data_IF_020668436279
#
_entry.id   IF_020668436279
#
_cell.length_a   1.000
_cell.length_b   1.000
_cell.length_c   1.000
_cell.angle_alpha   90.00
_cell.angle_beta   90.00
_cell.angle_gamma   90.00
#
_symmetry.space_group_name_H-M   'P 1'
#
loop_
_entity.id
_entity.type
_entity.pdbx_description
1 polymer ?
#
# COMPACT_ATOMS: atom_id res chain seq x y z
N UNK A 1 -8.16 0.67 -25.71
CA UNK A 1 -7.36 -1.22 -24.74
C UNK A 1 -6.96 -0.35 -23.55
N UNK A 2 -7.25 -0.99 -22.71
CA UNK A 2 -7.32 0.01 -21.14
C UNK A 2 -5.86 -0.98 -20.83
N UNK A 3 -5.47 -2.17 -21.43
CA UNK A 3 -4.59 -2.70 -21.03
C UNK A 3 -3.50 -3.28 -22.67
N UNK A 4 -2.25 -3.13 -22.17
CA UNK A 4 -1.53 -3.43 -23.33
C UNK A 4 -0.06 -4.28 -22.82
N UNK A 5 0.65 -4.54 -23.69
CA UNK A 5 1.97 -5.06 -22.97
C UNK A 5 2.96 -3.48 -22.88
N UNK A 6 4.06 -3.13 -22.10
CA UNK A 6 4.59 -2.10 -22.43
C UNK A 6 5.76 -2.18 -23.45
N UNK A 7 5.79 -1.22 -23.83
CA UNK A 7 6.65 -1.16 -25.36
C UNK A 7 8.30 -0.75 -25.01
N UNK A 8 8.93 -1.72 -25.93
CA UNK A 8 10.25 -2.10 -25.67
C UNK A 8 10.92 -2.70 -24.56
N UNK A 9 9.73 -4.34 -24.29
CA UNK A 9 10.25 -5.38 -23.82
C UNK A 9 10.64 -6.17 -24.90
N UNK A 10 11.75 -6.98 -24.93
CA UNK A 10 12.81 -7.79 -25.83
C UNK A 10 12.01 -8.87 -25.14
N UNK A 11 11.42 -9.30 -24.25
CA UNK A 11 10.53 -10.95 -24.20
C UNK A 11 9.71 -10.72 -24.91
N UNK A 12 9.69 -12.14 -25.73
CA UNK A 12 9.31 -13.03 -26.87
C UNK A 12 7.73 -13.80 -25.74
N UNK A 13 6.79 -12.76 -25.56
CA UNK A 13 5.47 -13.22 -25.10
C UNK A 13 5.15 -14.45 -25.78
N UNK A 14 5.28 -14.84 -27.12
CA UNK A 14 4.45 -16.04 -27.62
C UNK A 14 5.30 -17.18 -26.70
N UNK A 15 6.77 -16.87 -26.62
CA UNK A 15 7.33 -18.02 -26.07
C UNK A 15 6.88 -18.50 -24.16
N UNK A 16 6.99 -17.02 -23.65
CA UNK A 16 6.01 -17.54 -22.40
C UNK A 16 4.60 -18.18 -22.30
N UNK A 17 4.03 -17.66 -23.52
CA UNK A 17 2.41 -18.34 -23.40
C UNK A 17 2.85 -19.55 -24.01
N UNK A 18 3.73 -20.06 -24.72
CA UNK A 18 3.22 -21.58 -25.52
C UNK A 18 4.02 -22.51 -23.86
N UNK A 19 5.10 -21.79 -23.04
CA UNK A 19 5.96 -22.29 -21.86
C UNK A 19 4.39 -22.21 -21.35
N UNK A 20 3.24 -21.76 -20.71
CA UNK A 20 2.20 -21.87 -19.71
C UNK A 20 1.30 -23.00 -20.06
N UNK A 21 0.97 -22.87 -21.75
CA UNK A 21 0.36 -23.97 -22.25
C UNK A 21 1.34 -25.28 -21.94
N UNK A 22 2.48 -25.74 -22.17
CA UNK A 22 3.12 -27.07 -21.65
C UNK A 22 3.34 -27.12 -20.06
N UNK A 23 2.82 -26.10 -19.09
CA UNK A 23 2.60 -26.75 -17.92
C UNK A 23 1.80 -26.63 -16.96
N UNK A 24 0.35 -26.83 -18.30
CA UNK A 24 -1.23 -26.65 -18.11
C UNK A 24 -1.65 -27.81 -18.40
N UNK A 25 -2.36 -28.44 -17.49
CA UNK A 25 -3.15 -29.39 -17.45
C UNK A 25 -4.59 -28.91 -17.02
N UNK A 26 -5.64 -30.34 -18.17
CA UNK A 26 -7.53 -29.88 -17.46
C UNK A 26 -7.71 -30.87 -17.16
N UNK A 27 -8.50 -31.29 -16.26
CA UNK A 27 -8.95 -32.55 -15.52
C UNK A 27 -10.17 -32.72 -16.38
N UNK A 28 -11.27 -33.57 -16.39
CA UNK A 28 -12.00 -34.31 -17.13
C UNK A 28 -13.44 -33.07 -16.56
N UNK A 29 -13.11 -32.42 -15.16
CA UNK A 29 -14.27 -31.78 -14.79
C UNK A 29 -13.96 -29.89 -15.27
N UNK A 30 -12.87 -30.21 -16.11
CA UNK A 30 -12.37 -28.05 -17.22
C UNK A 30 -11.77 -27.37 -15.93
N UNK A 31 -11.23 -28.40 -14.47
CA UNK A 31 -10.56 -27.64 -13.83
C UNK A 31 -8.74 -27.44 -14.42
N UNK A 32 -8.44 -26.37 -14.13
CA UNK A 32 -7.38 -26.09 -14.63
C UNK A 32 -6.16 -26.16 -13.48
N UNK A 33 -5.06 -27.07 -13.49
CA UNK A 33 -3.82 -27.11 -12.78
C UNK A 33 -2.35 -26.75 -13.69
N UNK A 34 -1.74 -26.53 -12.62
CA UNK A 34 -0.28 -25.78 -13.03
C UNK A 34 0.67 -26.52 -12.58
N UNK A 35 1.88 -26.72 -12.78
CA UNK A 35 3.20 -27.09 -12.38
C UNK A 35 3.37 -25.59 -11.20
N UNK A 36 3.63 -25.58 -10.04
CA UNK A 36 3.51 -24.47 -9.20
C UNK A 36 4.81 -23.42 -9.17
N UNK A 37 5.87 -23.87 -9.31
CA UNK A 37 6.60 -23.01 -9.57
C UNK A 37 7.09 -22.14 -10.81
N UNK A 38 6.92 -23.12 -11.89
CA UNK A 38 7.18 -22.74 -13.27
C UNK A 38 6.11 -21.77 -13.86
N UNK A 39 4.06 -21.90 -12.93
CA UNK A 39 3.31 -21.16 -13.08
C UNK A 39 3.78 -19.28 -12.26
N UNK A 40 3.97 -19.47 -10.86
CA UNK A 40 4.45 -18.75 -9.98
C UNK A 40 5.49 -17.06 -11.43
N UNK A 41 6.40 -18.16 -11.87
CA UNK A 41 7.45 -17.42 -12.77
C UNK A 41 6.81 -16.89 -13.68
N UNK A 42 5.85 -17.27 -14.42
CA UNK A 42 5.26 -16.75 -15.66
C UNK A 42 4.38 -15.89 -15.21
N UNK A 43 3.27 -15.75 -13.87
CA UNK A 43 2.61 -15.16 -13.30
C UNK A 43 3.31 -13.70 -13.17
N UNK A 44 4.57 -13.60 -12.86
CA UNK A 44 5.35 -12.25 -12.50
C UNK A 44 6.28 -11.61 -13.63
N UNK A 45 6.57 -12.66 -14.14
CA UNK A 45 6.82 -12.34 -15.95
C UNK A 45 5.78 -11.47 -16.45
N UNK A 46 4.44 -12.22 -16.76
CA UNK A 46 3.46 -11.36 -17.36
C UNK A 46 3.03 -10.33 -16.72
N UNK A 47 2.93 -10.58 -15.39
CA UNK A 47 2.75 -8.65 -14.37
C UNK A 47 3.59 -7.59 -14.48
N UNK A 48 4.69 -8.72 -14.98
CA UNK A 48 6.29 -7.23 -14.56
C UNK A 48 6.07 -6.47 -16.52
N UNK A 49 5.32 -7.27 -17.19
CA UNK A 49 5.59 -6.59 -19.49
C UNK A 49 4.23 -6.31 -19.05
N UNK A 50 2.94 -6.24 -18.79
CA UNK A 50 1.51 -6.22 -18.69
C UNK A 50 1.51 -4.77 -18.56
N UNK A 51 1.22 -3.58 -18.93
CA UNK A 51 0.75 -2.67 -18.54
C UNK A 51 -0.88 -2.68 -18.46
N UNK A 52 -0.98 -1.25 -17.19
CA UNK A 52 -2.66 -1.71 -16.71
C UNK A 52 -2.63 -0.19 -16.40
N UNK A 53 -3.39 0.44 -17.68
CA UNK A 53 -4.08 1.64 -17.52
C UNK A 53 -4.75 2.42 -16.27
N UNK A 54 -5.10 1.37 -15.02
CA UNK A 54 -5.42 1.69 -14.00
C UNK A 54 -4.64 1.71 -13.13
N UNK A 55 -5.04 2.47 -11.90
CA UNK A 55 -4.61 2.46 -10.78
C UNK A 55 -5.24 1.38 -9.37
N UNK A 56 -4.70 -0.20 -10.30
CA UNK A 56 -4.77 -1.51 -9.41
C UNK A 56 -4.16 -1.54 -8.63
N UNK A 57 -4.16 -2.10 -7.14
CA UNK A 57 -3.31 -2.99 -6.63
C UNK A 57 -2.42 -3.99 -7.01
N UNK A 58 -1.39 -4.35 -6.60
CA UNK A 58 -0.82 -5.94 -7.44
C UNK A 58 -1.75 -6.86 -7.07
N UNK A 59 -1.97 -7.13 -6.03
CA UNK A 59 -2.82 -8.52 -5.71
C UNK A 59 -4.16 -8.51 -6.93
N UNK A 60 -4.93 -7.81 -7.05
CA UNK A 60 -6.10 -7.17 -8.24
C UNK A 60 -5.11 -7.61 -9.61
N UNK A 61 -4.36 -6.93 -9.76
CA UNK A 61 -3.43 -7.04 -11.26
C UNK A 61 -3.51 -8.74 -11.59
N UNK A 62 -2.93 -9.13 -10.54
CA UNK A 62 -2.71 -10.97 -9.96
C UNK A 62 -4.08 -11.74 -10.04
N UNK A 63 -4.93 -11.33 -9.06
CA UNK A 63 -6.14 -11.98 -9.48
C UNK A 63 -6.54 -12.40 -11.29
N UNK A 64 -6.55 -10.93 -11.71
CA UNK A 64 -7.62 -10.83 -13.11
C UNK A 64 -6.34 -11.32 -13.95
N UNK A 65 -4.90 -10.96 -13.83
CA UNK A 65 -4.60 -11.95 -14.45
C UNK A 65 -4.24 -13.69 -14.78
N UNK A 66 -4.38 -14.15 -13.64
CA UNK A 66 -4.50 -15.60 -13.04
C UNK A 66 -5.92 -16.15 -13.73
N UNK A 67 -7.11 -15.52 -13.20
CA UNK A 67 -8.25 -15.04 -14.30
C UNK A 67 -8.33 -15.56 -15.72
N UNK A 68 -7.70 -14.45 -16.23
CA UNK A 68 -7.70 -14.48 -17.62
C UNK A 68 -6.80 -16.08 -18.04
N UNK A 69 -5.87 -15.96 -17.04
CA UNK A 69 -4.60 -17.19 -17.50
C UNK A 69 -5.60 -18.78 -17.25
N UNK A 70 -6.58 -19.04 -16.89
CA UNK A 70 -7.33 -19.60 -16.85
C UNK A 70 -8.45 -20.08 -17.74
N UNK A 71 -8.99 -18.66 -18.05
CA UNK A 71 -10.14 -19.32 -18.95
C UNK A 71 -8.98 -19.24 -20.94
N UNK A 72 -7.79 -19.07 -21.15
CA UNK A 72 -7.00 -19.39 -21.71
C UNK A 72 -6.82 -20.74 -21.44
N UNK A 73 -6.71 -20.86 -20.77
CA UNK A 73 -6.12 -23.07 -20.41
C UNK A 73 -7.56 -22.88 -20.76
N UNK A 74 -8.40 -23.22 -20.48
CA UNK A 74 -9.94 -23.69 -21.01
C UNK A 74 -10.41 -23.56 -22.19
N UNK A 75 -10.24 -22.43 -22.50
CA UNK A 75 -10.46 -22.37 -24.39
C UNK A 75 -9.10 -22.42 -25.35
N UNK A 76 -8.49 -23.06 -24.81
CA UNK A 76 -7.09 -23.68 -25.21
C UNK A 76 -6.64 -22.30 -26.18
N UNK A 77 -6.46 -21.87 -25.87
CA UNK A 77 -6.35 -20.47 -27.02
C UNK A 77 -5.20 -19.80 -26.32
N UNK A 78 -3.88 -19.29 -26.77
CA UNK A 78 -2.83 -18.93 -25.61
C UNK A 78 -2.24 -18.25 -26.43
N UNK A 79 -3.05 -17.38 -27.82
CA UNK A 79 -2.73 -16.13 -28.30
C UNK A 79 -2.82 -14.88 -27.68
N UNK A 80 -1.61 -13.84 -28.04
CA UNK A 80 -1.60 -12.62 -27.03
C UNK A 80 -2.75 -11.86 -27.53
N UNK A 81 -3.61 -11.82 -28.62
CA UNK A 81 -4.29 -10.55 -28.44
C UNK A 81 -5.78 -11.20 -27.40
N UNK A 82 -6.17 -12.86 -27.30
CA UNK A 82 -6.82 -13.30 -26.58
C UNK A 82 -6.93 -13.14 -25.47
N UNK A 83 -5.61 -13.21 -24.44
CA UNK A 83 -4.73 -13.21 -23.53
C UNK A 83 -5.27 -11.52 -22.96
N UNK A 84 -5.15 -10.19 -23.68
CA UNK A 84 -5.67 -9.15 -23.52
C UNK A 84 -6.91 -8.79 -23.66
N UNK A 85 -7.92 -9.81 -24.38
CA UNK A 85 -9.05 -9.74 -24.65
C UNK A 85 -9.51 -10.45 -23.28
N UNK A 86 -9.10 -11.18 -22.52
CA UNK A 86 -9.56 -11.93 -21.39
C UNK A 86 -9.51 -11.29 -20.20
N UNK A 87 -7.88 -10.74 -20.18
CA UNK A 87 -7.82 -9.22 -18.93
C UNK A 87 -8.93 -8.03 -19.54
N UNK A 88 -9.15 -7.47 -20.30
CA UNK A 88 -9.80 -6.38 -20.64
C UNK A 88 -11.46 -6.80 -20.00
N UNK A 89 -11.60 -8.41 -20.41
CA UNK A 89 -13.56 -8.79 -19.93
C UNK A 89 -13.09 -8.45 -18.26
N UNK A 90 -12.04 -9.64 -17.59
CA UNK A 90 -12.19 -9.27 -16.16
C UNK A 90 -12.12 -8.04 -15.42
N UNK A 91 -11.05 -7.31 -16.60
CA UNK A 91 -11.32 -5.33 -15.66
C UNK A 91 -12.61 -5.18 -15.96
N UNK A 92 -12.96 -5.41 -16.79
CA UNK A 92 -14.92 -4.90 -17.00
C UNK A 92 -15.18 -4.82 -16.23
N UNK A 93 -15.82 -6.87 -15.64
CA UNK A 93 -16.36 -7.22 -14.15
C UNK A 93 -15.90 -6.05 -13.30
N UNK A 94 -14.46 -6.58 -13.10
CA UNK A 94 -14.17 -5.85 -11.43
C UNK A 94 -14.26 -4.54 -11.25
N UNK A 95 -14.30 -3.47 -12.59
CA UNK A 95 -15.02 -1.79 -12.76
C UNK A 95 -16.42 -2.17 -12.29
N UNK A 96 -17.35 -2.74 -13.06
CA UNK A 96 -18.67 -3.04 -12.93
C UNK A 96 -18.97 -3.13 -11.40
N UNK A 97 -17.95 -3.73 -10.25
CA UNK A 97 -18.61 -3.75 -8.94
C UNK A 97 -18.62 -2.26 -8.29
N UNK A 98 -19.71 -2.21 -7.37
CA UNK A 98 -19.68 -0.69 -6.59
C UNK A 98 -18.67 -1.00 -5.79
N UNK A 99 -18.88 0.92 -5.81
CA UNK A 99 -17.26 1.39 -5.14
C UNK A 99 -18.53 1.65 -3.22
N UNK A 100 -17.46 1.63 -2.50
CA UNK A 100 -18.31 1.32 -0.90
C UNK A 100 -16.51 1.70 -0.38
N UNK A 101 -17.12 2.57 1.11
CA UNK A 101 -16.27 3.06 1.94
C UNK A 101 -15.65 1.72 2.82
N UNK A 102 -14.49 2.36 2.75
CA UNK A 102 -13.39 1.22 3.49
C UNK A 102 -12.28 2.16 4.31
N UNK A 103 -12.07 1.79 5.66
CA UNK A 103 -11.69 2.71 6.63
C UNK A 103 -10.76 2.32 7.11
N UNK A 104 -9.15 2.64 7.04
CA UNK A 104 -7.39 1.95 7.41
C UNK A 104 -7.95 2.79 8.95
N UNK A 105 -7.01 1.71 10.17
CA UNK A 105 -6.79 2.15 10.96
C UNK A 105 -5.43 2.08 11.07
N UNK A 106 -5.12 3.39 11.84
CA UNK A 106 -3.32 3.18 12.09
C UNK A 106 -3.40 3.88 12.97
N UNK A 107 -1.91 3.82 13.83
CA UNK A 107 -1.32 4.88 14.56
C UNK A 107 0.15 4.92 14.55
N UNK A 108 0.03 6.66 15.03
CA UNK A 108 1.52 7.56 14.97
C UNK A 108 1.96 7.38 16.44
N UNK A 109 3.44 7.53 16.57
CA UNK A 109 4.23 7.29 17.18
C UNK A 109 4.48 9.27 17.78
N UNK A 110 3.01 10.33 17.62
CA UNK A 110 3.53 11.28 18.00
C UNK A 110 2.15 11.76 18.43
N UNK A 111 2.12 12.62 19.39
CA UNK A 111 0.94 13.58 20.25
C UNK A 111 0.38 15.09 20.02
N UNK A 112 -0.07 15.49 20.30
CA UNK A 112 -0.91 16.54 20.21
C UNK A 112 -0.86 17.09 18.50
N UNK A 113 -1.29 16.27 17.81
CA UNK A 113 -1.25 16.72 16.45
C UNK A 113 -2.28 18.00 16.52
N UNK A 114 -2.22 18.87 15.19
CA UNK A 114 -2.94 20.14 15.10
C UNK A 114 -4.18 19.84 14.59
N UNK A 115 -4.37 19.00 14.02
CA UNK A 115 -5.89 18.50 13.07
C UNK A 115 -6.71 17.46 13.31
N UNK A 116 -7.76 17.82 13.17
CA UNK A 116 -8.90 16.82 13.26
C UNK A 116 -9.00 16.11 12.18
N UNK A 117 -8.95 16.66 10.52
CA UNK A 117 -9.01 15.93 9.71
C UNK A 117 -7.86 16.55 8.45
N UNK A 118 -7.78 16.42 7.29
CA UNK A 118 -6.98 16.41 6.73
C UNK A 118 -7.15 15.14 5.37
N UNK A 119 -7.29 15.63 4.06
CA UNK A 119 -7.45 15.29 3.01
C UNK A 119 -6.12 15.60 1.81
N UNK A 120 -6.10 13.79 1.47
CA UNK A 120 -4.70 13.61 0.90
C UNK A 120 -5.10 12.89 -0.89
N UNK A 121 -5.32 13.70 -1.50
CA UNK A 121 -6.20 13.46 -2.92
C UNK A 121 -7.08 12.77 -2.51
N UNK A 122 -7.83 11.27 -2.57
CA UNK A 122 -9.10 10.86 -3.08
C UNK A 122 -9.27 10.45 -1.37
N UNK A 123 -8.41 10.54 -0.19
CA UNK A 123 -8.45 9.88 1.19
C UNK A 123 -8.24 10.93 2.11
N UNK A 124 -9.00 10.50 3.05
CA UNK A 124 -9.37 11.21 4.10
C UNK A 124 -8.78 10.89 5.34
N UNK A 125 -7.82 11.96 6.07
CA UNK A 125 -7.42 11.30 7.29
C UNK A 125 -7.89 11.91 8.65
N UNK A 126 -8.66 11.39 9.23
CA UNK A 126 -9.32 11.88 11.24
C UNK A 126 -8.06 11.68 12.11
N UNK A 127 -7.84 12.42 12.80
CA UNK A 127 -6.93 12.02 14.21
C UNK A 127 -7.89 12.29 15.04
N UNK A 128 -7.56 11.04 15.63
CA UNK A 128 -8.86 10.30 17.03
C UNK A 128 -8.12 10.88 18.92
N UNK A 129 -6.57 11.12 18.47
CA UNK A 129 -6.05 11.13 19.80
C UNK A 129 -5.80 9.66 20.35
N UNK A 130 -6.24 9.65 21.70
CA UNK A 130 -5.78 8.05 22.39
C UNK A 130 -6.60 7.39 22.07
N UNK A 131 -7.52 7.29 21.59
CA UNK A 131 -8.64 5.81 20.70
C UNK A 131 -9.30 5.47 19.83
N UNK A 132 -9.27 4.91 19.09
CA UNK A 132 -10.26 4.78 17.74
C UNK A 132 -11.41 4.77 18.24
N UNK A 133 -12.55 4.96 17.32
CA UNK A 133 -13.89 5.29 17.69
C UNK A 133 -14.29 4.00 18.09
N UNK A 134 -15.43 4.13 19.22
CA UNK A 134 -16.00 3.08 19.57
C UNK A 134 -16.12 2.02 18.85
N UNK A 135 -16.74 2.08 17.35
CA UNK A 135 -17.63 0.96 16.50
C UNK A 135 -16.36 -0.02 16.07
N UNK A 136 -14.96 0.60 16.13
CA UNK A 136 -14.38 -0.36 15.36
C UNK A 136 -13.45 -0.84 16.48
N UNK A 137 -13.10 -1.24 17.59
CA UNK A 137 -12.21 -1.42 18.86
C UNK A 137 -12.88 -2.96 19.11
N UNK A 138 -13.73 -3.34 18.72
CA UNK A 138 -14.21 -4.64 19.29
C UNK A 138 -13.28 -5.62 18.10
N UNK A 139 -13.55 -5.02 17.17
CA UNK A 139 -12.59 -6.33 15.81
C UNK A 139 -11.46 -6.17 15.79
N UNK A 140 -10.72 -4.90 15.98
CA UNK A 140 -9.51 -4.54 16.13
C UNK A 140 -8.85 -5.66 17.14
N UNK A 141 -9.33 -5.65 18.53
CA UNK A 141 -9.07 -6.21 19.82
C UNK A 141 -8.84 -7.48 19.39
N UNK A 142 -10.03 -8.40 18.59
CA UNK A 142 -10.04 -9.73 18.01
C UNK A 142 -8.77 -9.66 16.93
N UNK A 143 -8.82 -9.06 16.13
CA UNK A 143 -7.28 -9.32 15.21
C UNK A 143 -6.32 -9.33 15.78
N UNK A 144 -5.71 -8.53 17.02
CA UNK A 144 -4.81 -8.32 17.89
C UNK A 144 -4.54 -9.71 19.06
N UNK A 145 -5.82 -10.09 19.26
CA UNK A 145 -5.72 -11.59 20.33
C UNK A 145 -5.39 -12.81 19.38
N UNK A 146 -6.48 -13.13 18.07
CA UNK A 146 -5.93 -13.94 17.24
C UNK A 146 -4.75 -13.91 17.03
N UNK A 147 -3.76 -12.47 16.63
CA UNK A 147 -2.45 -12.76 16.04
C UNK A 147 -1.27 -13.07 17.35
N UNK A 148 -1.54 -12.63 18.00
CA UNK A 148 -0.75 -12.19 19.57
C UNK A 148 -0.01 -11.15 19.74
N UNK A 149 -0.50 -10.42 19.14
CA UNK A 149 0.65 -8.76 18.81
C UNK A 149 0.46 -8.31 19.69
N UNK A 150 1.83 -7.50 20.50
CA UNK A 150 2.04 -6.99 21.44
C UNK A 150 0.60 -5.55 21.83
N UNK A 151 0.55 -5.34 23.61
CA UNK A 151 -0.53 -4.24 23.42
C UNK A 151 0.08 -3.63 22.72
N UNK A 152 -0.81 -2.42 21.81
CA UNK A 152 -0.59 -1.43 21.32
C UNK A 152 -0.33 -0.14 22.37
N UNK A 153 1.02 0.77 21.71
CA UNK A 153 1.07 1.88 23.01
C UNK A 153 -0.02 2.53 22.82
N UNK A 154 -0.67 2.86 24.24
CA UNK A 154 -1.19 3.43 24.19
C UNK A 154 -1.47 5.23 24.22
N UNK A 155 -0.42 5.80 23.76
CA UNK A 155 0.11 7.32 23.73
C UNK A 155 0.50 7.29 22.27
N UNK A 156 0.42 6.36 21.49
CA UNK A 156 0.22 6.66 19.84
C UNK A 156 -1.37 7.57 20.03
N UNK A 157 -0.38 8.67 18.91
CA UNK A 157 -2.01 8.74 18.45
C UNK A 157 -2.79 8.16 17.15
N UNK A 158 -4.13 7.50 17.77
CA UNK A 158 -5.09 7.01 17.02
C UNK A 158 -5.57 7.42 15.67
N UNK A 159 -5.43 7.09 14.25
CA UNK A 159 -5.57 7.70 13.17
C UNK A 159 -6.37 6.72 12.18
N UNK A 160 -7.65 7.33 11.45
CA UNK A 160 -8.12 6.36 10.46
C UNK A 160 -8.33 6.96 8.88
N UNK A 161 -7.97 6.38 8.13
CA UNK A 161 -7.91 7.18 6.40
C UNK A 161 -9.32 6.39 6.10
N UNK A 162 -10.13 7.36 5.67
CA UNK A 162 -11.09 6.54 4.84
C UNK A 162 -11.38 7.24 2.84
N UNK A 163 -11.71 5.81 2.54
CA UNK A 163 -11.22 5.67 1.39
C UNK A 163 -12.38 5.24 0.88
N UNK A 164 -13.11 5.47 -0.54
CA UNK A 164 -13.89 4.95 -1.81
C UNK A 164 -13.08 3.87 -2.54
N UNK A 165 -13.35 2.51 -2.80
CA UNK A 165 -13.04 1.39 -3.49
C UNK A 165 -14.03 0.91 -3.93
N UNK A 166 -13.78 -0.18 -4.98
CA UNK A 166 -14.93 -1.44 -5.56
C UNK A 166 -14.03 -2.37 -4.93
N UNK A 167 -13.11 -2.91 -4.37
CA UNK A 167 -12.22 -3.69 -3.59
C UNK A 167 -11.50 -2.82 -2.51
N UNK A 168 -11.54 -4.38 -1.93
CA UNK A 168 -10.85 -3.69 -0.29
C UNK A 168 -9.62 -3.92 -0.63
N UNK A 169 -8.90 -4.83 -0.60
CA UNK A 169 -7.45 -4.75 -1.64
C UNK A 169 -6.57 -3.46 -2.19
N UNK A 170 -7.36 -2.89 -3.08
CA UNK A 170 -7.06 -1.60 -3.78
C UNK A 170 -7.56 -0.40 -3.05
N UNK A 171 -8.17 -0.32 -1.85
CA UNK A 171 -8.83 0.59 -0.71
C UNK A 171 -7.60 0.29 0.37
N UNK A 172 -7.16 -0.80 0.77
CA UNK A 172 -6.25 -0.92 1.89
C UNK A 172 -4.62 -0.57 0.94
N UNK A 173 -4.25 -0.86 -0.05
CA UNK A 173 -3.25 -0.28 -0.57
C UNK A 173 -3.15 1.55 -0.93
N UNK A 174 -4.51 1.84 -1.22
CA UNK A 174 -4.26 3.16 -1.16
C UNK A 174 -4.09 4.30 -0.36
N UNK A 175 -5.13 3.14 0.58
CA UNK A 175 -5.15 3.91 2.09
C UNK A 175 -3.71 3.84 3.13
N UNK A 176 -3.16 2.77 2.90
CA UNK A 176 -1.84 2.84 3.50
C UNK A 176 -0.97 3.58 2.61
N UNK A 177 -1.22 3.46 0.90
CA UNK A 177 -0.08 5.00 0.60
C UNK A 177 -0.32 6.24 1.25
N UNK A 178 -1.93 6.66 1.05
CA UNK A 178 -2.22 8.11 1.90
C UNK A 178 -1.69 8.19 3.21
N UNK A 179 -1.68 7.56 3.67
CA UNK A 179 -1.27 7.49 5.26
C UNK A 179 0.06 7.74 5.48
N UNK A 180 0.96 7.22 4.54
CA UNK A 180 2.40 7.39 4.45
C UNK A 180 3.02 8.93 3.48
N UNK A 181 1.89 9.38 2.75
CA UNK A 181 2.18 10.64 2.22
C UNK A 181 2.29 11.68 3.74
N UNK A 182 0.80 11.31 4.30
CA UNK A 182 0.66 12.29 5.72
C UNK A 182 2.19 12.21 6.35
N UNK A 183 2.16 10.91 6.46
CA UNK A 183 3.61 10.26 7.56
C UNK A 183 4.41 11.23 7.24
N UNK A 184 5.32 10.84 5.91
CA UNK A 184 6.27 11.28 5.42
C UNK A 184 6.56 13.13 5.46
N UNK A 185 5.50 13.46 5.30
CA UNK A 185 5.04 15.18 5.57
C UNK A 185 5.48 15.63 6.92
N UNK A 186 4.85 14.79 8.27
CA UNK A 186 5.07 14.48 9.55
C UNK A 186 6.57 14.37 9.66
N UNK A 187 7.26 13.73 9.15
CA UNK A 187 8.77 13.03 9.08
C UNK A 187 9.75 14.11 8.62
N UNK A 188 9.29 14.81 7.14
CA UNK A 188 10.64 15.51 6.75
C UNK A 188 10.35 17.13 7.54
N UNK A 189 8.91 17.40 8.35
CA UNK A 189 9.26 18.62 9.15
C UNK A 189 9.73 18.16 10.87
N UNK A 190 10.05 17.13 11.34
CA UNK A 190 9.97 17.05 12.41
C UNK A 190 11.43 15.81 12.57
N UNK A 191 11.83 15.54 11.34
CA UNK A 191 13.72 15.02 11.53
C UNK A 191 14.83 15.68 11.69
N UNK A 192 15.58 15.60 12.58
CA UNK A 192 16.41 16.23 12.41
C UNK A 192 17.03 16.80 11.06
N UNK A 193 17.85 18.11 10.90
CA UNK A 193 18.71 18.18 9.50
C UNK A 193 19.99 17.79 9.73
N UNK A 194 20.65 17.38 10.97
CA UNK A 194 21.88 16.61 10.99
C UNK A 194 21.28 16.04 12.73
N UNK A 195 21.81 14.70 12.63
CA UNK A 195 21.58 13.97 13.67
C UNK A 195 23.24 13.20 13.77
N UNK A 196 24.22 13.19 14.73
CA UNK A 196 25.36 12.24 14.84
C UNK A 196 25.20 11.66 15.96
N UNK A 197 24.61 10.45 15.53
CA UNK A 197 24.81 8.87 16.27
C UNK A 197 26.14 8.50 16.41
N UNK A 198 26.63 8.70 17.97
CA UNK A 198 28.06 7.88 18.23
C UNK A 198 27.75 6.49 19.00
N UNK A 199 26.70 6.05 18.84
CA UNK A 199 26.39 4.50 18.70
C UNK A 199 26.88 3.30 17.54
N UNK A 200 27.94 3.19 18.06
CA UNK A 200 28.51 2.10 16.85
C UNK A 200 27.83 1.31 15.84
N UNK A 201 26.57 0.96 16.98
CA UNK A 201 25.81 0.21 15.88
C UNK A 201 24.07 0.95 15.87
N UNK A 202 23.88 1.82 15.59
CA UNK A 202 22.94 2.42 15.82
C UNK A 202 21.73 2.39 14.83
N UNK A 203 20.79 0.70 15.33
CA UNK A 203 19.79 -0.37 14.29
C UNK A 203 18.61 0.89 14.49
N UNK A 204 18.62 2.23 14.88
CA UNK A 204 17.51 3.09 14.98
C UNK A 204 17.25 3.57 13.89
N UNK A 205 15.94 3.55 13.21
CA UNK A 205 15.01 4.35 12.08
C UNK A 205 15.73 6.03 11.88
N UNK A 206 15.51 6.28 11.12
CA UNK A 206 16.10 7.96 10.82
C UNK A 206 15.02 8.43 11.14
N UNK A 207 13.75 8.19 10.59
CA UNK A 207 12.15 8.87 11.01
C UNK A 207 11.94 8.66 12.64
N UNK A 208 11.73 9.68 12.88
CA UNK A 208 11.41 9.90 14.34
C UNK A 208 9.71 9.74 14.49
N UNK A 209 8.47 9.39 13.36
CA UNK A 209 7.19 9.10 13.32
C UNK A 209 7.41 7.49 12.78
N UNK A 210 7.17 6.62 14.02
CA UNK A 210 6.70 5.65 13.23
C UNK A 210 5.32 4.96 13.23
N UNK A 211 5.01 4.18 12.66
CA UNK A 211 3.45 3.33 12.36
C UNK A 211 3.67 2.89 13.95
N UNK A 212 2.36 2.01 14.29
CA UNK A 212 2.20 0.83 15.22
C UNK A 212 2.10 -0.44 14.34
N UNK A 213 2.64 -1.22 15.59
CA UNK A 213 2.63 -2.68 15.06
C UNK A 213 1.75 -3.68 13.85
N UNK A 214 0.40 -2.80 13.93
CA UNK A 214 -0.57 -3.24 13.18
C UNK A 214 -1.56 -2.11 12.34
N UNK A 215 -1.90 -2.15 11.77
CA UNK A 215 -2.71 -1.77 10.42
C UNK A 215 -4.01 -2.97 10.17
N UNK A 216 -5.47 -1.73 10.50
CA UNK A 216 -6.69 -2.90 10.23
C UNK A 216 -7.33 -2.42 9.35
N UNK A 217 -8.46 -2.81 8.44
CA UNK A 217 -9.22 -2.30 7.36
C UNK A 217 -10.91 -2.45 7.87
N UNK A 218 -11.62 -1.56 7.60
CA UNK A 218 -13.03 -1.63 8.24
C UNK A 218 -13.99 -1.21 7.45
N UNK A 219 -15.21 -1.50 7.30
CA UNK A 219 -16.27 -1.11 6.97
C UNK A 219 -16.85 0.07 7.80
N UNK A 220 -17.77 1.24 7.23
CA UNK A 220 -18.53 2.04 8.39
C UNK A 220 -19.19 1.78 9.60
N UNK A 221 -19.46 -0.02 9.83
CA UNK A 221 -19.99 -0.19 10.48
C UNK A 221 -18.80 -0.97 11.54
N UNK A 222 -17.67 -0.92 11.34
CA UNK A 222 -16.56 -1.47 12.16
C UNK A 222 -16.45 -3.19 11.64
N UNK A 223 -16.69 -3.75 11.01
CA UNK A 223 -16.53 -5.06 10.76
C UNK A 223 -15.50 -4.85 9.65
N UNK A 224 -15.11 -5.99 9.56
CA UNK A 224 -13.68 -6.26 8.98
C UNK A 224 -13.76 -6.67 7.19
N UNK A 225 -13.54 -6.34 6.62
CA UNK A 225 -14.11 -7.35 4.81
C UNK A 225 -12.94 -8.35 5.09
N UNK A 226 -11.86 -8.41 5.62
CA UNK A 226 -11.69 -10.03 5.87
C UNK A 226 -10.64 -9.78 6.78
N UNK A 227 -10.42 -10.64 7.19
CA UNK A 227 -10.16 -10.97 9.40
C UNK A 227 -8.73 -11.17 9.07
N UNK A 228 -8.17 -11.82 8.06
CA UNK A 228 -7.11 -12.10 7.87
C UNK A 228 -5.89 -11.11 6.78
N UNK A 229 -6.69 -10.14 6.37
CA UNK A 229 -5.99 -8.71 5.57
C UNK A 229 -5.68 -7.72 6.76
N UNK A 230 -4.55 -7.63 7.09
CA UNK A 230 -3.90 -6.81 8.32
C UNK A 230 -2.35 -6.88 7.73
N UNK A 231 -1.57 -5.29 7.93
CA UNK A 231 -0.64 -4.94 7.47
C UNK A 231 0.29 -5.15 9.09
N UNK A 232 1.23 -6.14 9.05
CA UNK A 232 2.05 -6.34 10.17
C UNK A 232 3.21 -5.57 9.88
N UNK A 233 3.94 -4.68 10.96
CA UNK A 233 5.31 -4.11 10.40
C UNK A 233 6.20 -5.30 10.85
N UNK A 234 6.93 -6.07 10.20
CA UNK A 234 8.05 -6.79 10.84
C UNK A 234 9.03 -6.12 11.43
N UNK A 235 9.47 -6.79 12.79
CA UNK A 235 10.43 -6.29 13.84
C UNK A 235 10.24 -4.83 13.82
N UNK A 236 8.81 -4.67 14.31
CA UNK A 236 8.02 -3.22 15.19
C UNK A 236 8.80 -3.46 16.53
N UNK A 237 9.21 -2.27 17.18
CA UNK A 237 9.35 -1.68 18.17
C UNK A 237 9.40 -0.34 18.44
N UNK A 238 9.07 -0.16 20.22
CA UNK A 238 8.17 0.80 20.13
C UNK A 238 9.30 2.64 20.32
N UNK A 239 8.54 3.01 18.99
CA UNK A 239 9.31 4.46 18.79
C UNK A 239 9.26 5.30 19.99
N UNK A 240 10.36 6.47 19.71
CA UNK A 240 10.25 7.38 21.14
C UNK A 240 9.10 7.98 20.95
N UNK A 241 8.12 8.83 21.47
CA UNK A 241 6.77 9.63 20.80
C UNK A 241 7.20 11.16 21.14
N UNK A 242 7.20 11.61 20.05
CA UNK A 242 7.15 12.95 19.87
C UNK A 242 6.21 13.60 20.18
N UNK A 243 5.98 14.73 21.21
CA UNK A 243 5.01 15.66 21.73
C UNK A 243 5.66 16.63 21.11
N UNK A 244 4.35 17.65 21.03
CA UNK A 244 4.52 18.85 20.43
C UNK A 244 4.14 19.63 21.20
N UNK A 245 4.96 20.80 21.62
CA UNK A 245 4.46 21.99 22.17
C UNK A 245 3.89 23.47 21.76
N UNK A 246 3.32 24.05 21.87
CA UNK A 246 2.50 25.07 21.39
C UNK A 246 2.77 25.77 20.30
N UNK A 247 4.36 26.18 20.42
CA UNK A 247 5.10 26.88 19.00
C UNK A 247 5.54 25.59 17.97
N UNK A 248 5.81 24.54 18.65
CA UNK A 248 6.09 23.33 17.33
C UNK A 248 5.08 23.10 16.53
N UNK A 249 3.59 22.71 17.81
CA UNK A 249 2.57 22.58 17.29
C UNK A 249 1.79 23.61 15.73
N UNK A 250 2.13 25.10 16.19
CA UNK A 250 1.80 25.51 14.91
C UNK A 250 2.75 25.84 14.01
N UNK A 251 3.88 25.94 14.11
CA UNK A 251 4.57 25.57 13.32
C UNK A 251 4.29 24.15 12.26
N UNK A 252 4.32 22.76 13.00
CA UNK A 252 3.80 21.97 11.87
C UNK A 252 2.61 22.25 11.27
N UNK A 253 1.43 22.84 11.85
CA UNK A 253 0.39 23.08 11.34
C UNK A 253 0.36 23.75 10.11
N UNK A 254 1.16 25.32 10.00
CA UNK A 254 0.86 26.00 9.05
C UNK A 254 2.00 25.07 7.76
N UNK A 255 3.31 24.58 7.85
CA UNK A 255 3.89 23.64 6.60
C UNK A 255 3.45 22.30 6.56
N UNK A 256 2.15 21.67 6.91
CA UNK A 256 1.59 20.75 6.74
C UNK A 256 0.54 20.94 5.61
N UNK A 257 -0.03 21.88 6.26
CA UNK A 257 -1.17 22.77 5.32
C UNK A 257 -0.72 22.98 4.44
N UNK A 258 0.13 23.97 3.96
CA UNK A 258 1.01 24.31 2.58
C UNK A 258 1.14 23.32 1.98
N UNK A 259 2.37 22.15 2.43
CA UNK A 259 2.76 21.33 1.71
C UNK A 259 1.41 20.01 1.21
N UNK A 260 0.33 19.56 1.88
CA UNK A 260 -0.91 19.36 1.45
C UNK A 260 -2.03 20.09 0.50
N UNK A 261 -1.50 21.04 0.81
CA UNK A 261 -2.62 22.03 -0.17
C UNK A 261 -1.69 22.19 -1.60
N UNK A 262 -0.42 22.17 -1.41
CA UNK A 262 0.62 21.98 -2.38
C UNK A 262 0.15 20.99 -3.38
N UNK A 263 0.04 19.77 -2.48
CA UNK A 263 0.16 18.56 -3.28
C UNK A 263 -1.27 17.99 -3.78
N UNK A 264 -2.52 18.63 -3.05
CA UNK A 264 -3.67 18.74 -4.09
C UNK A 264 -3.74 19.44 -5.43
N UNK A 265 -2.98 20.18 -5.26
CA UNK A 265 -3.22 21.29 -6.88
C UNK A 265 -2.50 20.28 -7.47
N UNK A 266 -1.73 20.02 -7.11
CA UNK A 266 -0.54 18.90 -8.73
C UNK A 266 -1.13 18.27 -9.41
N UNK A 267 -1.27 18.20 -10.64
CA UNK A 267 -1.51 17.41 -11.88
C UNK A 267 -1.74 15.73 -11.41
N UNK A 268 -2.73 15.23 -11.85
CA UNK A 268 -2.85 13.93 -11.16
C UNK A 268 -1.53 12.94 -11.03
N UNK A 269 -0.65 13.21 -12.59
CA UNK A 269 0.49 12.87 -12.89
C UNK A 269 1.30 12.57 -11.91
N UNK A 270 1.78 14.26 -11.78
CA UNK A 270 2.82 14.59 -10.55
C UNK A 270 2.24 14.13 -9.25
N UNK A 271 1.39 14.45 -9.08
CA UNK A 271 0.67 13.56 -7.80
C UNK A 271 1.03 12.51 -7.10
N UNK A 272 0.77 11.53 -8.06
CA UNK A 272 1.42 10.01 -8.20
C UNK A 272 2.87 9.87 -8.22
N UNK A 273 3.49 10.68 -9.22
CA UNK A 273 4.84 10.81 -8.61
C UNK A 273 5.87 11.17 -7.48
N UNK A 274 5.06 12.12 -6.82
CA UNK A 274 5.28 12.90 -5.67
C UNK A 274 4.61 11.79 -4.72
N UNK A 275 3.79 11.56 -4.40
CA UNK A 275 3.56 10.30 -3.33
C UNK A 275 4.45 9.11 -3.57
N UNK A 276 4.74 8.70 -4.76
CA UNK A 276 5.83 7.14 -4.57
C UNK A 276 6.87 7.78 -4.10
N UNK A 277 7.53 9.30 -4.74
CA UNK A 277 8.82 9.19 -3.75
C UNK A 277 9.00 9.52 -2.31
N UNK A 278 7.64 10.19 -1.81
CA UNK A 278 7.22 10.34 -0.17
C UNK A 278 7.22 8.92 0.48
N UNK A 279 6.04 8.04 -0.32
CA UNK A 279 6.06 7.04 0.54
C UNK A 279 7.99 5.59 0.03
N UNK A 280 8.36 5.89 -0.56
CA UNK A 280 9.66 5.22 -0.28
C UNK A 280 10.38 5.99 0.33
N UNK A 281 10.23 7.48 0.32
CA UNK A 281 11.36 8.29 1.50
C UNK A 281 10.93 7.46 2.80
N UNK A 282 9.71 7.58 3.27
CA UNK A 282 9.55 7.48 4.38
C UNK A 282 9.86 5.53 4.78
N UNK A 283 9.29 4.78 3.89
CA UNK A 283 10.05 3.29 4.06
C UNK A 283 10.83 3.08 3.97
N UNK A 284 11.87 3.69 3.48
CA UNK A 284 13.57 3.59 3.93
C UNK A 284 14.38 4.69 4.58
N UNK A 285 13.50 4.87 5.58
CA UNK A 285 14.51 5.88 6.75
C UNK A 285 13.63 5.32 7.54
N UNK A 286 12.71 4.79 7.39
CA UNK A 286 11.98 3.28 8.66
C UNK A 286 12.88 2.17 9.17
N UNK A 287 13.75 1.95 7.96
CA UNK A 287 14.82 0.80 7.90
C UNK A 287 15.66 0.76 9.13
N UNK A 288 15.88 -0.21 9.95
CA UNK A 288 16.86 -0.44 11.01
C UNK A 288 18.35 -0.52 9.83
N UNK A 289 18.87 -1.64 9.31
CA UNK A 289 19.31 -1.33 8.67
C UNK A 289 19.90 -0.49 7.50
N UNK A 290 20.69 0.23 8.00
CA UNK A 290 21.60 1.00 7.05
C UNK A 290 21.91 1.10 5.70
N UNK A 291 22.38 -0.30 5.12
CA UNK A 291 22.51 -0.68 3.96
C UNK A 291 21.56 -0.87 3.16
N UNK A 292 20.01 -1.10 3.43
CA UNK A 292 18.99 -1.39 3.07
C UNK A 292 18.15 0.05 2.66
N UNK A 293 18.26 1.00 4.10
CA UNK A 293 18.16 2.40 3.84
C UNK A 293 18.54 2.97 2.63
N UNK A 294 19.74 2.97 2.68
CA UNK A 294 21.04 3.17 2.07
C UNK A 294 20.09 3.31 0.05
N UNK A 295 20.07 1.70 -0.04
CA UNK A 295 19.64 1.29 -1.27
C UNK A 295 18.48 1.88 -1.89
N UNK A 296 17.30 1.63 -0.74
CA UNK A 296 15.89 2.37 -0.71
C UNK A 296 15.88 3.46 -1.24
N UNK A 297 16.54 4.15 -0.45
CA UNK A 297 16.83 5.91 -0.56
C UNK A 297 17.48 6.31 -1.66
N UNK A 298 18.66 4.97 -2.03
CA UNK A 298 18.99 5.43 -3.84
C UNK A 298 17.93 5.59 -4.76
N UNK A 299 16.52 5.01 -4.70
CA UNK A 299 15.59 4.92 -5.38
C UNK A 299 14.40 6.06 -5.59
N UNK A 300 14.85 6.97 -4.21
CA UNK A 300 13.84 8.00 -3.97
C UNK A 300 14.67 9.63 -4.71
N UNK A 301 16.00 9.35 -4.53
CA UNK A 301 16.87 10.53 -5.50
C UNK A 301 16.87 10.61 -7.04
N UNK A 302 15.96 9.29 -7.69
CA UNK A 302 15.84 9.41 -8.73
C UNK A 302 14.96 10.04 -9.60
N UNK A 303 13.83 10.60 -8.53
CA UNK A 303 12.71 11.58 -8.70
C UNK A 303 13.10 12.67 -8.50
N UNK A 304 14.64 13.19 -8.44
CA UNK A 304 15.00 14.62 -8.57
C UNK A 304 15.56 14.97 -9.32
#
# INVERSE_FOLDING_TARGET
MTVKFKSGNKHNIEVILEKLREITKLDENQKVSYSTLAFFQIDWMLLSIIEFNHSLSIEIKGNILRQSLTQLAIDKNYTKDYLLEQIEINLEKHFRKKEITYILLAALSIKNLPFRKIKIGQSEIRIHGKQFPKVFREQRKEIQVKRQLKKENKNYTKVSVKIKSKDFKDAYERAIESLEVFRSLLCLTQNSNIEIRFEERSSKPINKIALAEILTLHFENGSSPDANYFHFIPDYKDSKIIELNGEKRENLKHNINWLINSFNKCKPKHQLTIQKALNLYVSAYDESNKFICFLRGGQFWKFF
#
